data_IF_218806235747
#
_entry.id   IF_218806235747
#
_cell.length_a   1.000
_cell.length_b   1.000
_cell.length_c   1.000
_cell.angle_alpha   90.00
_cell.angle_beta   90.00
_cell.angle_gamma   90.00
#
_symmetry.space_group_name_H-M   'P 1'
#
loop_
_entity.id
_entity.type
_entity.pdbx_description
1 polymer ?
#
# COMPACT_ATOMS: atom_id res chain seq x y z
N UNK A 1 4.00 5.05 -31.88
CA UNK A 1 5.13 4.64 -31.44
C UNK A 1 4.90 3.41 -30.50
N UNK A 2 3.75 3.25 -29.89
CA UNK A 2 3.18 2.06 -29.29
C UNK A 2 3.78 0.66 -30.24
N UNK A 3 3.27 0.71 -31.57
CA UNK A 3 2.65 -0.52 -32.63
C UNK A 3 4.34 -0.44 -32.53
N UNK A 4 5.70 -0.09 -32.57
CA UNK A 4 6.35 -0.40 -33.07
C UNK A 4 7.09 -1.16 -31.61
N UNK A 5 7.17 -1.23 -30.78
CA UNK A 5 7.71 -1.59 -29.45
C UNK A 5 7.75 -3.21 -29.13
N UNK A 6 6.68 -3.45 -30.18
CA UNK A 6 5.77 -5.10 -29.90
C UNK A 6 6.00 -5.78 -31.03
N UNK A 7 6.82 -5.15 -31.77
CA UNK A 7 6.89 -6.07 -33.58
C UNK A 7 7.83 -7.20 -33.58
N UNK A 8 8.64 -7.86 -32.65
CA UNK A 8 9.89 -8.50 -32.38
C UNK A 8 9.66 -9.02 -31.06
N UNK A 9 9.18 -8.75 -29.59
CA UNK A 9 9.37 -8.98 -28.72
C UNK A 9 8.11 -9.60 -27.80
N UNK A 10 6.98 -9.17 -28.31
CA UNK A 10 6.02 -10.20 -27.95
C UNK A 10 4.49 -9.57 -27.24
N UNK A 11 3.60 -9.38 -28.26
CA UNK A 11 1.87 -9.23 -27.55
C UNK A 11 2.08 -10.16 -26.36
N UNK A 12 2.68 -11.36 -25.99
CA UNK A 12 2.34 -12.04 -24.63
C UNK A 12 2.96 -10.45 -23.54
N UNK A 13 3.94 -10.01 -23.68
CA UNK A 13 4.97 -9.36 -22.21
C UNK A 13 3.20 -7.94 -22.17
N UNK A 14 3.11 -7.53 -23.22
CA UNK A 14 1.37 -6.82 -23.20
C UNK A 14 0.51 -7.21 -22.22
N UNK A 15 -0.07 -8.14 -23.31
CA UNK A 15 -1.13 -9.04 -22.47
C UNK A 15 -1.01 -9.73 -21.00
N UNK A 16 0.34 -10.19 -20.50
CA UNK A 16 0.69 -10.21 -19.46
C UNK A 16 0.57 -9.20 -18.56
N UNK A 17 1.17 -7.81 -18.76
CA UNK A 17 0.94 -6.68 -18.25
C UNK A 17 -0.27 -6.31 -17.92
N UNK A 18 -0.96 -5.87 -19.22
CA UNK A 18 -2.27 -5.56 -19.16
C UNK A 18 -3.63 -6.51 -18.30
N UNK A 19 -3.30 -7.98 -18.29
CA UNK A 19 -4.17 -8.74 -17.16
C UNK A 19 -3.40 -8.22 -15.85
N UNK A 20 -2.45 -7.95 -15.14
CA UNK A 20 -1.60 -7.47 -14.26
C UNK A 20 -2.73 -6.16 -13.64
N UNK A 21 -2.39 -5.19 -14.74
CA UNK A 21 -2.84 -4.10 -14.46
C UNK A 21 -4.62 -3.92 -13.98
N UNK A 22 -5.19 -5.05 -15.31
CA UNK A 22 -6.86 -5.13 -15.02
C UNK A 22 -7.09 -5.53 -13.78
N UNK A 23 -6.32 -7.01 -12.99
CA UNK A 23 -6.89 -7.64 -12.39
C UNK A 23 -5.95 -6.32 -10.62
N UNK A 24 -5.56 -5.64 -10.56
CA UNK A 24 -5.02 -5.06 -9.84
C UNK A 24 -6.15 -3.83 -9.67
N UNK A 25 -6.87 -3.29 -10.87
CA UNK A 25 -7.73 -2.22 -10.89
C UNK A 25 -9.40 -3.18 -10.60
N UNK A 26 -9.38 -4.26 -10.59
CA UNK A 26 -10.34 -4.76 -9.97
C UNK A 26 -9.84 -4.76 -8.07
N UNK A 27 -9.27 -5.53 -8.27
CA UNK A 27 -8.83 -5.64 -6.49
C UNK A 27 -8.77 -4.45 -5.73
N UNK A 28 -8.41 -3.09 -6.32
CA UNK A 28 -9.01 -1.89 -6.49
C UNK A 28 -10.38 -1.69 -5.95
N UNK A 29 -11.07 -1.78 -6.88
CA UNK A 29 -12.65 -1.41 -7.04
C UNK A 29 -13.38 -2.42 -6.05
N UNK A 30 -12.71 -3.72 -5.41
CA UNK A 30 -13.74 -4.69 -4.84
C UNK A 30 -13.11 -4.25 -3.33
N UNK A 31 -12.18 -3.87 -3.06
CA UNK A 31 -11.41 -3.40 -1.92
C UNK A 31 -12.15 -2.68 -1.24
N UNK A 32 -13.56 -1.96 -1.12
CA UNK A 32 -14.41 -2.11 -0.35
C UNK A 32 -14.91 -2.92 0.82
N UNK A 33 -14.89 -4.29 0.13
CA UNK A 33 -15.32 -5.28 1.23
C UNK A 33 -14.60 -5.55 2.43
N UNK A 34 -13.48 -4.96 2.21
CA UNK A 34 -12.11 -5.21 3.84
C UNK A 34 -12.12 -3.59 3.96
N UNK A 35 -13.27 -2.95 4.12
CA UNK A 35 -13.23 -1.88 4.82
C UNK A 35 -13.45 -1.87 6.55
N UNK A 36 -12.90 -0.75 7.33
CA UNK A 36 -12.87 -1.00 8.70
C UNK A 36 -13.64 -1.11 9.18
N UNK A 37 -15.10 -0.88 8.59
CA UNK A 37 -16.18 -1.02 9.52
C UNK A 37 -17.00 -2.36 9.00
N UNK A 38 -15.91 -3.03 8.08
CA UNK A 38 -16.50 -4.63 7.63
C UNK A 38 -15.91 -5.67 8.48
N UNK A 39 -16.92 -6.68 9.43
CA UNK A 39 -16.17 -7.61 10.74
C UNK A 39 -15.06 -8.65 9.37
N UNK A 40 -13.85 -8.77 10.16
CA UNK A 40 -13.29 -9.58 9.11
C UNK A 40 -13.74 -11.14 9.35
N UNK A 41 -14.33 -11.62 9.89
CA UNK A 41 -14.91 -12.98 9.31
C UNK A 41 -16.61 -12.87 8.36
N UNK A 42 -16.32 -11.79 7.98
CA UNK A 42 -17.56 -11.54 6.42
C UNK A 42 -16.55 -10.91 5.51
N UNK A 43 -15.16 -10.87 5.67
CA UNK A 43 -14.53 -10.50 4.49
C UNK A 43 -14.58 -11.50 4.11
N UNK A 44 -14.52 -11.12 2.43
CA UNK A 44 -14.30 -12.58 0.95
C UNK A 44 -12.59 -12.91 1.13
N UNK A 45 -11.81 -12.79 2.38
CA UNK A 45 -10.74 -13.49 2.10
C UNK A 45 -10.58 -14.73 1.03
N UNK A 46 -12.03 -15.68 0.85
CA UNK A 46 -11.29 -16.53 -0.75
C UNK A 46 -11.55 -15.80 -1.64
N UNK A 47 -12.03 -14.90 -2.00
CA UNK A 47 -12.06 -14.36 -3.12
C UNK A 47 -10.36 -13.54 -3.48
N UNK A 48 -10.24 -12.93 -2.20
CA UNK A 48 -8.64 -12.08 -2.13
C UNK A 48 -7.63 -13.18 -2.44
N UNK A 49 -7.49 -14.17 -1.74
CA UNK A 49 -6.25 -15.46 -1.61
C UNK A 49 -6.64 -16.40 -3.12
N UNK A 50 -7.89 -16.58 -3.20
CA UNK A 50 -8.29 -17.31 -4.83
C UNK A 50 -7.81 -16.14 -6.02
N UNK A 51 -7.90 -15.13 -6.16
CA UNK A 51 -7.42 -13.82 -6.91
C UNK A 51 -6.08 -13.71 -6.81
N UNK A 52 -5.68 -13.77 -5.94
CA UNK A 52 -3.82 -13.67 -5.71
C UNK A 52 -3.48 -14.54 -6.10
N UNK A 53 -3.48 -15.91 -5.67
CA UNK A 53 -2.88 -17.10 -5.66
C UNK A 53 -2.94 -17.36 -7.71
N UNK A 54 -4.04 -17.06 -8.29
CA UNK A 54 -4.16 -17.43 -9.86
C UNK A 54 -3.80 -16.72 -10.57
N UNK A 55 -3.74 -15.08 -10.22
CA UNK A 55 -3.12 -14.03 -10.77
C UNK A 55 -1.73 -14.44 -10.56
N UNK A 56 -1.15 -14.68 -9.55
CA UNK A 56 0.07 -15.43 -9.50
C UNK A 56 0.96 -16.46 -10.45
N UNK A 57 -0.36 -17.66 -9.88
CA UNK A 57 0.23 -18.81 -10.86
C UNK A 57 0.00 -18.74 -12.07
N UNK A 58 -1.28 -17.83 -12.76
CA UNK A 58 -1.47 -17.82 -14.39
C UNK A 58 0.48 -17.13 -14.89
N UNK A 59 0.51 -15.80 -13.74
CA UNK A 59 2.17 -15.27 -14.48
C UNK A 59 2.87 -16.11 -14.83
N UNK A 60 3.69 -16.53 -13.70
CA UNK A 60 3.73 -18.02 -12.96
C UNK A 60 4.50 -18.69 -14.18
N UNK A 61 3.47 -19.02 -14.71
CA UNK A 61 3.24 -20.46 -16.18
C UNK A 61 3.77 -19.48 -17.30
N UNK A 62 3.42 -18.21 -17.38
CA UNK A 62 3.91 -17.27 -18.23
C UNK A 62 5.21 -16.81 -18.37
N UNK A 63 6.55 -16.69 -17.28
CA UNK A 63 7.46 -16.61 -17.22
C UNK A 63 8.20 -17.46 -17.81
N UNK A 64 8.26 -18.42 -18.21
CA UNK A 64 9.36 -19.00 -18.93
C UNK A 64 9.37 -18.82 -20.67
N UNK A 65 7.83 -18.28 -21.09
CA UNK A 65 7.41 -18.04 -22.09
C UNK A 65 7.73 -16.60 -22.55
N UNK A 66 7.54 -15.88 -21.65
CA UNK A 66 7.93 -14.24 -21.20
C UNK A 66 9.40 -14.00 -21.49
N UNK A 67 10.10 -14.88 -20.73
CA UNK A 67 11.66 -15.04 -20.61
C UNK A 67 12.11 -15.61 -22.00
N UNK A 68 12.05 -16.36 -22.80
CA UNK A 68 12.07 -17.28 -23.96
C UNK A 68 11.93 -15.90 -25.50
N UNK A 69 10.93 -15.32 -24.88
CA UNK A 69 9.97 -14.05 -26.04
C UNK A 69 11.27 -12.74 -25.80
N UNK A 70 12.40 -12.75 -24.71
CA UNK A 70 12.60 -11.74 -24.70
C UNK A 70 14.49 -11.49 -25.50
N UNK A 71 14.45 -10.39 -25.58
CA UNK A 71 15.90 -10.31 -26.41
C UNK A 71 17.08 -10.34 -25.33
N UNK A 72 18.20 -10.47 -25.27
CA UNK A 72 19.48 -10.05 -24.63
C UNK A 72 20.18 -8.78 -25.05
N UNK A 73 19.65 -8.31 -26.41
CA UNK A 73 20.26 -7.01 -26.92
C UNK A 73 19.53 -5.88 -26.22
N UNK A 74 20.31 -5.14 -25.20
CA UNK A 74 19.59 -3.88 -24.58
C UNK A 74 19.02 -3.05 -25.09
N UNK A 75 19.55 -2.85 -26.36
CA UNK A 75 18.66 -1.54 -27.50
C UNK A 75 16.97 -2.42 -27.25
N UNK A 76 17.48 -3.55 -27.56
CA UNK A 76 15.92 -3.96 -28.02
C UNK A 76 15.02 -4.28 -26.61
N UNK A 77 15.82 -4.72 -25.39
CA UNK A 77 14.93 -4.86 -24.47
C UNK A 77 14.34 -3.54 -23.56
N UNK A 78 15.22 -2.37 -23.98
CA UNK A 78 14.65 -1.30 -23.25
C UNK A 78 12.56 -0.78 -23.24
N UNK A 79 12.63 -0.55 -24.35
CA UNK A 79 10.87 -1.13 -24.67
C UNK A 79 10.17 -1.68 -23.07
N UNK A 80 10.81 -2.70 -23.38
CA UNK A 80 9.93 -3.78 -22.51
C UNK A 80 10.40 -3.23 -21.02
N UNK A 81 11.76 -3.44 -20.55
CA UNK A 81 12.27 -2.56 -19.28
C UNK A 81 10.83 -1.03 -18.87
N UNK A 82 10.81 -0.23 -19.85
CA UNK A 82 10.25 0.61 -19.44
C UNK A 82 8.64 0.55 -19.39
N UNK A 83 8.09 -0.11 -20.49
CA UNK A 83 6.79 -0.91 -20.09
C UNK A 83 6.29 -1.69 -18.37
N UNK A 84 7.10 -2.71 -18.21
CA UNK A 84 7.28 -3.22 -17.09
C UNK A 84 7.39 -2.07 -15.98
N UNK A 85 8.20 -1.13 -15.50
CA UNK A 85 8.55 0.03 -15.07
C UNK A 85 6.91 0.43 -14.77
N UNK A 86 6.16 1.09 -15.88
CA UNK A 86 5.61 1.52 -15.87
C UNK A 86 4.60 0.71 -16.02
N UNK A 87 3.76 -0.10 -16.14
CA UNK A 87 2.68 -0.69 -15.06
C UNK A 87 3.19 -1.23 -13.89
N UNK A 88 3.91 -1.37 -13.31
CA UNK A 88 4.57 -1.56 -12.19
C UNK A 88 3.78 0.13 -11.29
N UNK A 89 4.13 0.80 -11.94
CA UNK A 89 3.58 2.53 -11.53
C UNK A 89 2.38 2.73 -11.44
N UNK A 90 1.78 2.39 -12.60
CA UNK A 90 -0.12 2.24 -12.88
C UNK A 90 -0.58 1.56 -11.36
N UNK A 91 -0.48 -0.01 -11.45
CA UNK A 91 -0.53 -0.84 -10.23
C UNK A 91 -0.51 -0.40 -9.11
N UNK A 92 0.59 0.46 -8.74
CA UNK A 92 0.72 1.52 -7.51
C UNK A 92 -0.13 2.43 -7.32
N UNK A 93 -0.63 3.07 -8.20
CA UNK A 93 -1.67 4.28 -8.32
C UNK A 93 -2.29 3.95 -8.22
N UNK A 94 -3.49 2.67 -8.72
CA UNK A 94 -4.56 2.21 -8.60
C UNK A 94 -4.83 1.93 -6.96
N UNK A 95 -3.66 1.61 -6.21
CA UNK A 95 -3.84 0.75 -5.14
C UNK A 95 -3.92 2.22 -4.10
N UNK A 96 -3.81 3.54 -4.70
CA UNK A 96 -3.95 4.14 -3.66
C UNK A 96 -5.51 4.93 -3.24
N UNK A 97 -6.08 4.29 -4.27
CA UNK A 97 -7.68 4.23 -4.46
C UNK A 97 -8.10 3.27 -3.93
N UNK A 98 -7.56 2.02 -3.30
CA UNK A 98 -8.02 0.86 -2.49
C UNK A 98 -8.48 1.13 -0.99
N UNK A 99 -9.04 0.48 -0.24
CA UNK A 99 -8.88 0.02 0.92
C UNK A 99 -7.14 -0.54 1.84
N UNK A 100 -7.11 -0.13 3.11
CA UNK A 100 -6.14 -1.15 3.62
C UNK A 100 -6.44 -2.18 3.81
N UNK A 101 -6.00 -3.37 2.93
CA UNK A 101 -6.63 -5.33 3.34
C UNK A 101 -5.74 -5.36 4.12
N UNK A 102 -6.26 -6.08 5.30
CA UNK A 102 -6.07 -6.72 6.73
C UNK A 102 -5.32 -6.39 7.48
N UNK A 103 -4.92 -4.89 7.25
CA UNK A 103 -3.95 -4.11 7.56
C UNK A 103 -4.31 -3.23 8.67
N UNK A 104 -4.05 -3.61 10.04
CA UNK A 104 -4.54 -2.14 11.16
C UNK A 104 -3.42 -1.87 11.85
N UNK A 105 -2.21 -1.37 11.32
CA UNK A 105 -0.93 -0.61 12.60
C UNK A 105 -1.25 0.45 11.54
N UNK A 106 -1.34 0.79 10.38
CA UNK A 106 -1.53 2.06 9.62
C UNK A 106 -1.81 3.29 10.48
N UNK A 107 -2.67 2.95 11.51
CA UNK A 107 -3.60 4.51 12.18
C UNK A 107 -2.09 4.78 12.98
N UNK A 108 -1.56 3.84 13.60
CA UNK A 108 -0.38 3.83 14.93
C UNK A 108 0.45 4.28 13.81
N UNK A 109 0.69 4.19 12.63
CA UNK A 109 1.59 5.03 12.14
C UNK A 109 1.55 6.38 11.83
N UNK A 110 -0.04 6.75 11.66
CA UNK A 110 -0.40 8.02 11.28
C UNK A 110 -0.23 8.54 12.93
N UNK A 111 -0.53 8.03 13.39
CA UNK A 111 -0.41 8.65 14.97
C UNK A 111 0.90 9.16 15.45
N UNK A 112 1.85 7.68 14.80
CA UNK A 112 3.13 8.25 15.54
C UNK A 112 3.82 9.47 14.93
N UNK A 113 3.51 9.25 13.24
CA UNK A 113 4.16 10.50 12.75
C UNK A 113 3.96 11.91 13.05
N UNK A 114 2.34 12.18 13.66
CA UNK A 114 1.95 13.28 14.02
C UNK A 114 2.63 13.69 15.11
N UNK A 115 2.52 13.12 16.25
CA UNK A 115 3.97 13.15 17.06
C UNK A 115 5.03 13.82 16.86
N UNK A 116 5.99 13.03 16.46
CA UNK A 116 7.08 13.22 15.40
C UNK A 116 6.81 14.66 14.66
N UNK A 117 5.94 15.04 13.99
CA UNK A 117 5.75 16.20 13.12
C UNK A 117 5.72 17.24 13.94
N UNK A 118 4.89 17.35 15.35
CA UNK A 118 4.50 18.07 16.61
C UNK A 118 5.90 18.32 17.43
N UNK A 119 6.97 17.60 17.11
CA UNK A 119 8.45 17.45 17.62
C UNK A 119 8.10 16.85 19.10
N UNK A 120 7.15 15.78 19.49
CA UNK A 120 6.52 15.11 20.17
C UNK A 120 7.54 13.78 20.41
N UNK A 121 7.57 12.92 21.49
CA UNK A 121 8.52 11.95 21.37
C UNK A 121 7.28 10.62 21.39
N UNK A 122 7.56 9.77 20.15
CA UNK A 122 6.36 8.93 19.64
C UNK A 122 6.97 7.73 20.66
N UNK A 123 8.34 7.41 21.29
CA UNK A 123 8.48 6.09 22.34
C UNK A 123 8.41 6.87 23.87
N UNK A 124 7.90 8.45 24.08
CA UNK A 124 7.78 8.55 25.30
C UNK A 124 6.37 8.43 26.14
N UNK A 125 5.23 8.04 24.79
CA UNK A 125 3.88 7.84 25.44
C UNK A 125 3.16 7.15 24.78
N UNK A 126 2.33 6.22 25.25
CA UNK A 126 1.27 5.56 24.44
C UNK A 126 0.31 6.23 23.98
N UNK A 127 -0.37 5.51 22.66
CA UNK A 127 -1.53 6.09 22.57
C UNK A 127 -2.55 6.47 23.58
N UNK A 128 -3.02 5.31 24.33
CA UNK A 128 -4.15 5.24 25.15
C UNK A 128 -3.76 6.34 26.83
N UNK A 129 -2.57 6.25 26.86
CA UNK A 129 -2.20 7.46 27.71
C UNK A 129 -2.07 8.90 27.32
N UNK A 130 -1.65 8.91 25.82
CA UNK A 130 -2.27 10.59 24.98
C UNK A 130 -3.23 10.28 25.06
N UNK A 131 -3.90 9.55 24.62
CA UNK A 131 -5.81 9.71 25.29
C UNK A 131 -6.76 10.35 26.15
N UNK A 132 -5.59 9.81 27.69
CA UNK A 132 -6.15 10.40 28.84
C UNK A 132 -5.65 11.94 29.08
N UNK A 133 -4.38 12.17 28.52
CA UNK A 133 -4.26 13.20 29.17
C UNK A 133 -4.53 14.77 29.16
N UNK A 134 -4.18 15.40 29.42
CA UNK A 134 -5.37 16.51 30.03
C UNK A 134 -5.12 17.19 28.57
N UNK A 135 -6.46 18.05 28.00
CA UNK A 135 -6.67 18.83 26.73
C UNK A 135 -5.90 19.61 26.52
N UNK A 136 -5.39 20.35 27.68
CA UNK A 136 -4.49 21.77 27.89
C UNK A 136 -2.59 21.49 27.32
N UNK A 137 -2.10 20.15 27.54
CA UNK A 137 -1.01 19.28 27.26
C UNK A 137 -1.14 19.33 25.59
N UNK A 138 0.12 19.64 24.81
CA UNK A 138 0.34 19.27 23.70
C UNK A 138 0.23 18.01 23.31
N UNK A 139 0.33 16.97 23.66
CA UNK A 139 -0.51 15.67 23.53
C UNK A 139 -1.62 15.31 23.52
N UNK A 140 -1.92 15.66 24.71
CA UNK A 140 -3.75 15.71 24.52
C UNK A 140 -4.55 16.24 23.65
N UNK A 141 -4.06 17.31 23.23
CA UNK A 141 -4.66 18.21 22.29
C UNK A 141 -4.28 17.43 21.12
N UNK A 142 -3.08 16.79 20.30
CA UNK A 142 -2.92 16.45 19.35
C UNK A 142 -3.94 14.85 18.98
N UNK A 143 -3.81 14.35 20.20
CA UNK A 143 -5.06 13.08 20.72
C UNK A 143 -6.26 13.64 20.34
N UNK A 144 -6.84 14.60 20.77
CA UNK A 144 -8.57 15.39 20.26
C UNK A 144 -8.18 15.06 19.09
N UNK A 145 -7.78 16.09 18.54
CA UNK A 145 -7.51 16.31 16.96
C UNK A 145 -7.50 15.15 16.27
N UNK A 146 -6.91 14.17 16.42
CA UNK A 146 -6.67 13.00 15.89
C UNK A 146 -7.87 11.99 15.52
N UNK A 147 -8.65 12.25 16.48
CA UNK A 147 -10.11 11.68 16.23
C UNK A 147 -10.24 10.24 16.38
N UNK A 148 -10.48 9.64 15.00
CA UNK A 148 -11.12 8.23 14.62
C UNK A 148 -9.53 7.99 14.30
N UNK A 149 -8.17 8.53 14.32
CA UNK A 149 -6.51 7.76 13.67
C UNK A 149 -6.74 7.15 14.77
N UNK A 150 -6.49 8.29 16.66
CA UNK A 150 -5.87 7.70 17.31
C UNK A 150 -6.90 6.59 18.10
N UNK A 151 -8.40 6.84 17.86
CA UNK A 151 -9.28 5.88 18.30
C UNK A 151 -9.36 4.65 17.99
N UNK A 152 -8.68 4.32 16.88
CA UNK A 152 -8.61 3.02 15.63
C UNK A 152 -7.21 2.26 15.63
N UNK A 153 -6.42 3.10 17.08
CA UNK A 153 -4.93 2.11 16.87
C UNK A 153 -5.03 1.05 17.36
N UNK A 154 -4.80 -0.22 16.78
CA UNK A 154 -4.52 -1.56 17.76
C UNK A 154 -3.58 -1.63 18.87
N UNK A 155 -3.62 -2.13 19.39
CA UNK A 155 -2.14 -2.31 20.88
C UNK A 155 -2.67 -0.96 21.43
N UNK A 156 -3.15 0.01 21.83
CA UNK A 156 -2.94 1.21 22.05
C UNK A 156 -2.38 1.24 23.75
N UNK A 157 -2.19 0.48 24.30
CA UNK A 157 -1.38 0.44 25.75
C UNK A 157 0.30 0.54 25.57
N UNK A 158 0.57 0.29 24.70
CA UNK A 158 2.11 0.06 23.85
C UNK A 158 2.04 1.20 23.42
N UNK A 159 3.96 1.71 23.66
CA UNK A 159 4.91 2.70 22.98
C UNK A 159 5.12 2.41 21.62
N UNK A 160 5.59 3.19 21.04
CA UNK A 160 6.37 2.88 20.02
C UNK A 160 7.46 2.25 19.71
N UNK A 161 7.47 1.37 18.87
CA UNK A 161 8.05 0.53 18.46
C UNK A 161 8.96 0.25 17.13
N UNK A 162 8.47 0.87 15.98
CA UNK A 162 8.88 1.47 15.16
C UNK A 162 10.24 2.23 14.71
N UNK A 163 11.01 2.04 13.56
CA UNK A 163 11.93 2.42 13.53
C UNK A 163 12.10 4.22 12.94
N UNK A 164 12.96 4.78 13.61
CA UNK A 164 12.92 6.01 13.79
C UNK A 164 12.58 6.70 11.96
N UNK A 165 13.28 5.72 11.22
CA UNK A 165 13.14 6.15 9.12
C UNK A 165 11.43 5.82 9.14
N UNK A 166 10.30 4.96 9.80
CA UNK A 166 9.27 4.76 9.73
C UNK A 166 8.50 6.19 10.30
N UNK A 167 8.86 6.67 11.40
CA UNK A 167 8.93 7.98 11.75
C UNK A 167 8.91 9.02 11.43
N UNK A 168 9.76 9.26 10.68
CA UNK A 168 10.07 10.18 9.43
C UNK A 168 9.15 9.87 8.63
N UNK A 169 9.03 9.23 7.61
CA UNK A 169 8.18 9.04 7.04
C UNK A 169 6.66 9.44 6.84
N UNK A 170 6.34 8.65 7.99
CA UNK A 170 4.44 9.67 8.52
C UNK A 170 4.66 10.78 9.17
N UNK A 171 6.18 11.66 9.65
CA UNK A 171 6.08 12.59 9.94
C UNK A 171 5.79 13.73 8.55
N UNK A 172 6.26 13.40 7.19
CA UNK A 172 6.18 13.86 6.02
C UNK A 172 4.87 13.74 5.48
N UNK A 173 4.14 12.31 5.64
CA UNK A 173 3.04 12.18 5.48
C UNK A 173 1.68 13.02 6.11
N UNK A 174 2.04 13.10 7.16
CA UNK A 174 1.11 14.22 8.31
C UNK A 174 1.41 15.84 7.81
N UNK A 175 2.32 16.20 7.27
CA UNK A 175 2.80 17.54 6.58
C UNK A 175 2.29 17.51 5.48
N UNK A 176 1.76 16.80 4.98
CA UNK A 176 0.95 16.75 3.36
C UNK A 176 -0.56 16.58 3.69
N UNK A 177 -1.09 16.05 4.42
CA UNK A 177 -2.40 15.48 5.01
C UNK A 177 -2.40 15.28 6.62
N UNK A 178 -2.84 16.32 7.19
CA UNK A 178 -2.47 16.42 8.62
C UNK A 178 -3.78 16.08 9.10
#
# INVERSE_FOLDING_TARGET
MIAALFRNHGPAWLAAGLVLIASTGLFTLFSHAFGYDVAVRDMPIGWLVGGLVGVSALFLLLVPRLIAASSADAKAARPLLLFIILAGVVMRLLLFASEPVLEDDYQRYLWDGALAANGLNPYAISPKAAQLAARESSVGRLADQSGLVIGRINHPGLRTLYPPVAQGAFALAHLLEP
#
